data_IF_870745612638
#
_entry.id   IF_870745612638
#
_cell.length_a   1.000
_cell.length_b   1.000
_cell.length_c   1.000
_cell.angle_alpha   90.00
_cell.angle_beta   90.00
_cell.angle_gamma   90.00
#
_symmetry.space_group_name_H-M   'P 1'
#
loop_
_entity.id
_entity.type
_entity.pdbx_description
1 polymer ?
#
# COMPACT_ATOMS: atom_id res chain seq x y z
N UNK A 1 -15.53 -20.90 40.08
CA UNK A 1 -15.30 -19.55 39.92
C UNK A 1 -14.09 -19.62 38.71
N UNK A 2 -13.90 -19.21 37.60
CA UNK A 2 -15.05 -18.62 36.22
C UNK A 2 -14.27 -19.42 35.21
N UNK A 3 -14.98 -20.42 34.55
CA UNK A 3 -15.23 -19.15 33.17
C UNK A 3 -14.64 -18.93 32.09
N UNK A 4 -14.21 -19.57 30.93
CA UNK A 4 -14.26 -19.42 29.38
C UNK A 4 -13.74 -18.64 28.91
N UNK A 5 -12.24 -19.04 28.19
CA UNK A 5 -12.67 -19.26 26.37
C UNK A 5 -12.97 -17.70 25.96
N UNK A 6 -11.98 -16.80 25.58
CA UNK A 6 -12.11 -15.47 24.75
C UNK A 6 -11.79 -16.20 23.60
N UNK A 7 -12.46 -16.65 22.29
CA UNK A 7 -12.37 -16.89 21.00
C UNK A 7 -11.53 -15.31 20.52
N UNK A 8 -10.59 -15.15 20.32
CA UNK A 8 -10.02 -13.98 19.52
C UNK A 8 -10.97 -14.55 18.13
N UNK A 9 -11.73 -13.30 17.71
CA UNK A 9 -12.37 -13.48 16.86
C UNK A 9 -11.65 -13.03 15.37
N UNK A 10 -11.96 -14.13 14.52
CA UNK A 10 -11.05 -13.45 13.09
C UNK A 10 -11.50 -12.08 12.70
N UNK A 11 -10.81 -11.38 12.85
CA UNK A 11 -11.30 -10.13 11.77
C UNK A 11 -10.59 -10.84 10.68
N UNK A 12 -11.33 -10.32 9.53
CA UNK A 12 -12.07 -10.43 7.99
C UNK A 12 -10.21 -9.93 7.53
N UNK A 13 -9.30 -10.69 7.18
CA UNK A 13 -8.09 -10.16 6.53
C UNK A 13 -8.59 -9.86 5.42
N UNK A 14 -8.42 -8.46 5.29
CA UNK A 14 -8.70 -7.83 3.81
C UNK A 14 -7.63 -8.15 3.14
N UNK A 15 -8.45 -9.19 1.94
CA UNK A 15 -7.02 -10.11 0.71
C UNK A 15 -6.21 -8.97 0.41
N UNK A 16 -5.10 -9.70 0.72
CA UNK A 16 -3.83 -9.29 0.28
C UNK A 16 -3.85 -9.35 -1.15
N UNK A 17 -4.24 -8.39 -1.83
CA UNK A 17 -4.17 -8.26 -3.61
C UNK A 17 -2.80 -8.06 -3.77
N UNK A 18 -2.05 -8.98 -4.27
CA UNK A 18 -0.69 -8.66 -4.63
C UNK A 18 -0.70 -7.30 -5.79
N UNK A 19 -0.47 -6.45 -6.12
CA UNK A 19 -0.13 -5.46 -6.74
C UNK A 19 -0.04 -5.92 -8.22
N UNK A 20 0.97 -7.20 -8.64
CA UNK A 20 1.59 -7.68 -9.84
C UNK A 20 0.48 -8.60 -10.27
N UNK A 21 -0.80 -8.79 -9.61
CA UNK A 21 -2.02 -9.49 -10.36
C UNK A 21 -2.81 -8.16 -11.38
N UNK A 22 -2.59 -7.31 -10.62
CA UNK A 22 -3.78 -6.05 -10.96
C UNK A 22 -3.59 -5.90 -12.61
N UNK A 23 -4.67 -6.16 -13.31
CA UNK A 23 -4.28 -5.64 -14.99
C UNK A 23 -3.88 -4.14 -15.11
N UNK A 24 -2.90 -3.58 -15.49
CA UNK A 24 -2.46 -1.90 -16.14
C UNK A 24 -3.54 -1.85 -17.56
N UNK A 25 -4.60 -1.53 -17.63
CA UNK A 25 -5.57 -1.12 -18.80
C UNK A 25 -5.80 0.39 -19.04
N UNK A 26 -4.94 1.25 -18.14
CA UNK A 26 -5.26 2.80 -18.48
C UNK A 26 -3.71 3.57 -18.09
N UNK A 27 -3.92 5.09 -18.27
CA UNK A 27 -2.61 5.60 -17.90
C UNK A 27 -2.89 5.74 -16.61
N UNK A 28 -4.21 6.26 -16.19
CA UNK A 28 -4.47 6.50 -14.77
C UNK A 28 -4.05 5.28 -13.61
N UNK A 29 -4.54 4.34 -14.43
CA UNK A 29 -4.17 2.79 -13.37
C UNK A 29 -3.24 2.50 -13.31
N UNK A 30 -2.12 2.63 -14.22
CA UNK A 30 -0.34 2.52 -14.50
C UNK A 30 0.15 3.59 -13.21
N UNK A 31 -0.27 5.36 -13.20
CA UNK A 31 0.34 5.51 -12.16
C UNK A 31 0.09 4.80 -11.00
N UNK A 32 -1.36 5.10 -10.58
CA UNK A 32 -1.86 4.28 -9.30
C UNK A 32 -1.18 3.15 -8.75
N UNK A 33 -0.70 2.35 -9.82
CA UNK A 33 0.02 0.76 -9.65
C UNK A 33 1.98 1.50 -9.18
N UNK A 34 2.26 2.18 -9.84
CA UNK A 34 3.67 2.77 -9.76
C UNK A 34 3.77 3.51 -8.24
N UNK A 35 2.59 4.30 -7.60
CA UNK A 35 2.26 4.85 -6.56
C UNK A 35 2.27 3.98 -5.22
N UNK A 36 1.64 3.21 -5.48
CA UNK A 36 0.82 1.77 -4.67
C UNK A 36 2.52 0.94 -4.99
N UNK A 37 3.37 0.56 -5.29
CA UNK A 37 4.67 0.04 -5.91
C UNK A 37 5.67 1.04 -4.75
N UNK A 38 5.50 1.95 -5.11
CA UNK A 38 6.46 2.97 -4.50
C UNK A 38 5.94 3.01 -2.25
N UNK A 39 4.66 3.12 -2.22
CA UNK A 39 4.37 3.12 -0.70
C UNK A 39 4.48 1.44 -0.13
N UNK A 40 4.87 0.55 -1.22
CA UNK A 40 5.09 -0.88 -0.06
C UNK A 40 6.66 -0.91 -0.08
N UNK A 41 7.28 -0.59 -1.47
CA UNK A 41 8.74 -0.03 -1.21
C UNK A 41 9.31 0.90 0.27
N UNK A 42 8.55 1.69 0.52
CA UNK A 42 8.94 2.59 1.49
C UNK A 42 8.47 2.08 2.73
N UNK A 43 7.46 1.15 3.21
CA UNK A 43 7.26 0.16 4.23
C UNK A 43 8.46 -1.04 4.44
N UNK A 44 8.72 -1.63 3.38
CA UNK A 44 9.64 -2.23 3.22
C UNK A 44 11.54 -1.56 3.90
N UNK A 45 11.20 -0.07 3.82
CA UNK A 45 12.80 0.11 4.14
C UNK A 45 13.80 0.37 2.75
N UNK A 46 13.41 0.54 1.98
CA UNK A 46 14.30 0.64 0.54
C UNK A 46 14.85 2.00 0.32
N UNK A 47 13.96 3.08 0.72
CA UNK A 47 13.93 4.29 0.35
C UNK A 47 14.74 4.60 1.99
N UNK A 48 15.31 5.40 1.79
CA UNK A 48 15.92 6.65 3.46
C UNK A 48 14.46 7.74 3.78
N UNK A 49 14.68 7.89 4.58
CA UNK A 49 13.99 9.16 5.06
C UNK A 49 13.28 10.45 3.89
N UNK A 50 14.45 10.69 3.57
CA UNK A 50 14.92 12.07 2.75
C UNK A 50 14.39 11.47 1.04
N UNK A 51 14.86 10.42 1.08
CA UNK A 51 14.87 9.86 -0.39
C UNK A 51 13.20 9.51 -1.01
N UNK A 52 12.11 9.13 0.24
CA UNK A 52 10.82 8.65 0.92
C UNK A 52 10.23 10.45 0.64
N UNK A 53 10.56 11.18 1.18
CA UNK A 53 10.15 12.55 0.50
C UNK A 53 10.41 13.23 -0.48
N UNK A 54 11.53 13.18 -1.40
CA UNK A 54 11.24 13.53 -2.40
C UNK A 54 10.48 12.99 -3.40
N UNK A 55 10.40 11.28 -3.44
CA UNK A 55 9.47 10.93 -4.05
C UNK A 55 7.77 10.98 -4.00
N UNK A 56 7.79 11.42 -2.87
CA UNK A 56 5.97 11.84 -2.69
C UNK A 56 5.94 13.60 -2.95
N UNK A 57 6.94 14.10 -3.35
CA UNK A 57 6.62 15.37 -3.64
C UNK A 57 6.71 15.50 -5.01
N UNK A 58 7.62 13.86 -6.19
CA UNK A 58 7.30 13.63 -7.20
C UNK A 58 5.72 13.25 -7.69
N UNK A 59 5.27 12.24 -6.70
CA UNK A 59 4.18 11.67 -6.90
C UNK A 59 3.37 12.82 -6.27
N UNK A 60 3.24 13.67 -5.81
CA UNK A 60 2.14 14.56 -5.80
C UNK A 60 1.82 15.47 -7.47
N UNK A 61 2.65 15.87 -7.75
CA UNK A 61 3.05 16.48 -9.38
C UNK A 61 1.79 15.78 -10.54
N UNK A 62 1.38 14.15 -10.36
CA UNK A 62 0.71 13.42 -10.56
C UNK A 62 -0.90 13.29 -10.45
N UNK A 63 -0.49 13.61 -8.96
CA UNK A 63 -2.06 14.13 -8.34
C UNK A 63 -2.53 15.22 -8.37
N UNK A 64 -3.02 15.77 -9.88
CA UNK A 64 -3.71 16.99 -10.20
C UNK A 64 -4.94 16.21 -9.38
N UNK A 65 -6.14 17.69 -8.95
CA UNK A 65 -7.40 17.64 -8.25
C UNK A 65 -8.37 16.98 -9.29
#
# INVERSE_FOLDING_TARGET
MEKENETVADAPKKPEVRLVDIPVTDEVGALNMLVSFLNLAQRRGVFTIDESAKIWECVKMFQKK
#
